data_IF_204937840854
#
_entry.id   IF_204937840854
#
_cell.length_a   1.000
_cell.length_b   1.000
_cell.length_c   1.000
_cell.angle_alpha   90.00
_cell.angle_beta   90.00
_cell.angle_gamma   90.00
#
_symmetry.space_group_name_H-M   'P 1'
#
loop_
_entity.id
_entity.type
_entity.pdbx_description
1 polymer ?
#
# COMPACT_ATOMS: atom_id res chain seq x y z
N UNK A 1 31.60 4.01 83.91
CA UNK A 1 31.25 5.21 83.22
C UNK A 1 31.14 4.08 81.44
N UNK A 2 29.95 3.64 81.24
CA UNK A 2 29.60 3.38 79.83
C UNK A 2 28.98 4.07 78.67
N UNK A 3 29.61 4.37 77.48
CA UNK A 3 29.16 5.01 76.89
C UNK A 3 28.31 4.05 75.87
N UNK A 4 27.09 3.72 75.42
CA UNK A 4 26.48 3.40 74.41
C UNK A 4 26.28 4.02 73.34
N UNK A 5 26.80 4.11 72.36
CA UNK A 5 26.87 4.50 70.40
C UNK A 5 25.64 3.94 70.21
N UNK A 6 24.23 4.76 70.04
CA UNK A 6 22.99 3.74 68.96
C UNK A 6 23.37 4.14 67.69
N UNK A 7 23.45 3.02 67.12
CA UNK A 7 23.26 2.84 65.73
C UNK A 7 22.32 3.17 65.01
N UNK A 8 22.14 4.17 64.13
CA UNK A 8 20.69 4.33 63.54
C UNK A 8 21.17 3.64 61.80
N UNK A 9 20.23 2.75 61.84
CA UNK A 9 20.53 2.08 60.52
C UNK A 9 19.30 2.76 59.83
N UNK A 10 19.86 3.71 58.37
CA UNK A 10 18.75 4.25 57.58
C UNK A 10 18.45 3.22 56.37
N UNK A 11 17.17 2.67 56.48
CA UNK A 11 16.73 1.90 55.68
C UNK A 11 16.82 2.58 54.42
N UNK A 12 17.37 2.39 53.15
CA UNK A 12 17.03 3.04 52.03
C UNK A 12 15.71 2.04 51.36
N UNK A 13 14.63 2.41 51.35
CA UNK A 13 13.50 1.58 50.52
C UNK A 13 13.55 2.14 48.81
N UNK A 14 14.25 1.19 48.30
CA UNK A 14 13.98 1.44 47.23
C UNK A 14 12.83 0.98 46.59
N UNK A 15 11.84 1.85 45.94
CA UNK A 15 10.42 1.51 45.46
C UNK A 15 10.56 1.24 44.40
N UNK A 16 10.42 -0.27 43.69
CA UNK A 16 10.67 -0.59 42.25
C UNK A 16 9.59 0.14 41.43
N UNK A 17 9.87 1.02 40.59
CA UNK A 17 9.21 1.46 39.59
C UNK A 17 8.54 0.68 38.49
N UNK A 18 6.98 0.91 38.98
CA UNK A 18 6.45 -0.28 37.85
C UNK A 18 6.58 0.45 36.51
N UNK A 19 6.98 -0.10 35.75
CA UNK A 19 7.19 -0.07 34.24
C UNK A 19 5.47 0.77 33.81
N UNK A 20 5.95 2.24 33.23
CA UNK A 20 4.35 2.27 32.60
C UNK A 20 4.06 1.15 31.36
N UNK A 21 2.49 0.53 31.94
CA UNK A 21 2.16 -0.36 30.55
C UNK A 21 1.68 0.60 29.63
N UNK A 22 2.64 0.64 28.46
CA UNK A 22 2.73 1.25 26.83
C UNK A 22 1.01 1.49 27.28
N UNK A 23 0.29 2.20 26.94
CA UNK A 23 -1.56 1.99 26.92
C UNK A 23 -1.40 1.52 25.38
N UNK A 24 -1.98 0.25 25.15
CA UNK A 24 -2.28 -0.05 24.38
C UNK A 24 -3.14 0.68 23.62
N UNK A 25 -2.99 0.63 22.01
CA UNK A 25 -3.90 1.75 21.66
C UNK A 25 -5.24 0.98 20.88
N UNK A 26 -6.03 0.38 22.26
CA UNK A 26 -7.30 -0.10 21.99
C UNK A 26 -8.28 0.76 21.52
N UNK A 27 -9.00 -0.07 20.43
CA UNK A 27 -10.41 -0.29 19.69
C UNK A 27 -10.81 -0.21 21.16
N UNK A 28 -12.60 0.53 21.03
CA UNK A 28 -12.93 1.63 20.22
C UNK A 28 -12.31 2.86 20.81
N UNK A 29 -12.30 4.27 19.72
CA UNK A 29 -12.23 4.94 20.36
C UNK A 29 -12.82 6.23 19.22
N UNK A 30 -13.20 7.68 19.86
CA UNK A 30 -13.74 8.72 18.90
C UNK A 30 -12.80 9.32 18.18
N UNK A 31 -12.66 9.17 16.96
CA UNK A 31 -11.78 10.03 16.28
C UNK A 31 -11.94 11.30 16.13
N UNK A 32 -10.65 12.06 16.63
CA UNK A 32 -10.91 13.32 17.01
C UNK A 32 -10.09 14.22 15.80
N UNK A 33 -9.08 13.81 15.11
CA UNK A 33 -8.50 14.13 13.50
C UNK A 33 -8.12 12.86 13.35
N UNK A 34 -8.12 12.99 11.57
CA UNK A 34 -7.44 12.06 10.50
C UNK A 34 -6.06 12.66 10.05
N UNK A 35 -5.21 11.73 9.87
CA UNK A 35 -3.72 11.80 9.06
C UNK A 35 -3.59 11.02 8.06
N UNK A 36 -3.35 11.95 6.99
CA UNK A 36 -2.56 10.36 5.80
C UNK A 36 -1.25 10.15 5.78
N UNK A 37 -0.86 9.25 5.76
CA UNK A 37 1.05 8.77 5.82
C UNK A 37 1.35 8.26 4.25
N UNK A 38 2.26 8.34 3.47
CA UNK A 38 3.12 7.89 2.72
C UNK A 38 2.21 8.11 1.49
N UNK A 39 1.84 9.47 1.04
CA UNK A 39 0.91 9.82 -0.02
C UNK A 39 2.03 10.02 -1.28
N UNK A 40 2.33 10.17 -2.52
CA UNK A 40 2.97 10.36 -3.43
C UNK A 40 2.58 11.28 -4.65
N UNK A 41 1.20 10.99 -5.18
CA UNK A 41 0.94 11.11 -6.51
C UNK A 41 -1.01 11.28 -5.91
N UNK A 42 -1.55 10.62 -5.45
CA UNK A 42 -2.79 10.52 -4.35
C UNK A 42 -2.75 11.75 -3.71
N UNK A 43 -3.76 12.53 -4.13
CA UNK A 43 -4.32 13.85 -2.71
C UNK A 43 -5.03 13.09 -1.50
N UNK A 44 -4.67 13.57 -0.33
CA UNK A 44 -5.55 13.35 0.83
C UNK A 44 -6.88 13.31 0.93
N UNK A 45 -7.29 14.49 0.17
CA UNK A 45 -8.77 14.70 0.01
C UNK A 45 -9.17 13.31 -1.21
N UNK A 46 -8.71 12.78 -1.96
CA UNK A 46 -8.89 11.42 -2.57
C UNK A 46 -9.17 10.49 -1.54
N UNK A 47 -8.01 10.43 -0.77
CA UNK A 47 -8.41 9.42 0.59
C UNK A 47 -9.43 9.93 1.11
N UNK A 48 -9.73 11.27 1.65
CA UNK A 48 -10.97 11.05 2.28
C UNK A 48 -12.12 10.95 1.68
N UNK A 49 -12.50 10.93 0.71
CA UNK A 49 -13.66 10.95 -0.18
C UNK A 49 -13.68 9.30 -0.23
N UNK A 50 -13.12 8.26 -0.18
CA UNK A 50 -13.23 6.55 -0.16
C UNK A 50 -13.27 6.41 1.42
N UNK A 51 -12.62 7.27 2.23
CA UNK A 51 -12.22 6.68 3.55
C UNK A 51 -13.88 7.03 4.26
N UNK A 52 -14.31 5.76 4.65
CA UNK A 52 -15.66 5.47 5.49
C UNK A 52 -15.71 6.01 6.87
N UNK A 53 -14.99 6.97 7.32
CA UNK A 53 -14.49 7.51 8.62
C UNK A 53 -14.51 8.63 8.72
N UNK A 54 -15.58 9.33 9.98
CA UNK A 54 -15.03 11.03 10.14
C UNK A 54 -14.78 11.60 11.34
N UNK A 55 -14.62 12.79 11.31
CA UNK A 55 -13.78 13.18 12.66
C UNK A 55 -15.47 13.14 13.71
N UNK A 56 -15.30 12.64 14.90
CA UNK A 56 -15.99 12.53 15.82
C UNK A 56 -17.29 11.35 15.39
N UNK A 57 -16.66 10.18 14.56
CA UNK A 57 -17.07 8.88 14.90
C UNK A 57 -16.23 7.69 15.72
N UNK A 58 -17.12 6.91 15.80
CA UNK A 58 -16.68 5.97 17.19
C UNK A 58 -15.76 4.87 16.34
N UNK A 59 -14.59 4.75 16.23
CA UNK A 59 -13.60 3.91 15.39
C UNK A 59 -14.08 2.45 16.11
N UNK A 60 -14.34 1.56 16.00
CA UNK A 60 -14.28 0.02 16.21
C UNK A 60 -13.54 -0.81 15.34
N UNK A 61 -12.90 -2.08 15.61
CA UNK A 61 -12.56 -2.90 14.91
C UNK A 61 -12.90 -3.06 13.35
N UNK A 62 -14.47 -3.51 13.39
CA UNK A 62 -15.03 -3.50 12.45
C UNK A 62 -14.54 -2.88 10.91
N UNK A 63 -15.30 -1.11 11.67
CA UNK A 63 -15.16 0.11 11.29
C UNK A 63 -13.63 0.22 10.29
N UNK A 64 -12.54 -0.35 10.92
CA UNK A 64 -11.17 -0.27 10.67
C UNK A 64 -11.12 -1.29 9.65
N UNK A 65 -11.83 -2.37 9.51
CA UNK A 65 -11.38 -3.17 8.41
C UNK A 65 -12.55 -2.93 7.17
N UNK A 66 -13.37 -1.86 7.46
CA UNK A 66 -14.44 -1.40 6.58
C UNK A 66 -13.81 -0.75 5.99
N UNK A 67 -13.05 0.55 6.21
CA UNK A 67 -12.03 1.81 6.02
C UNK A 67 -10.91 1.06 5.30
N UNK A 68 -9.96 -0.25 5.61
CA UNK A 68 -9.25 -0.39 5.08
C UNK A 68 -9.51 -1.46 3.50
N UNK A 69 -10.96 -1.88 3.78
CA UNK A 69 -11.41 -2.52 2.39
C UNK A 69 -11.51 -1.63 1.36
N UNK A 70 -12.27 -0.52 1.79
CA UNK A 70 -12.67 0.64 0.81
C UNK A 70 -11.71 1.41 0.29
N UNK A 71 -10.35 1.26 0.74
CA UNK A 71 -9.25 2.12 0.33
C UNK A 71 -8.46 1.05 -0.49
N UNK A 72 -8.54 -0.43 -0.18
CA UNK A 72 -7.81 -1.13 -1.11
C UNK A 72 -8.80 -1.36 -2.23
N UNK A 73 -10.21 -1.10 -2.14
CA UNK A 73 -11.10 -1.19 -3.45
C UNK A 73 -11.05 -0.38 -4.42
N UNK A 74 -9.85 1.00 -4.03
CA UNK A 74 -9.79 2.11 -4.74
C UNK A 74 -8.79 1.45 -5.99
N UNK A 75 -8.28 0.87 -5.60
CA UNK A 75 -6.88 -0.21 -6.93
C UNK A 75 -5.37 0.91 -6.65
N UNK A 76 -5.33 2.47 -5.76
CA UNK A 76 -4.55 2.91 -5.12
C UNK A 76 -3.65 2.71 -4.91
N UNK A 77 -4.08 1.95 -3.82
CA UNK A 77 -2.63 1.25 -2.53
C UNK A 77 -2.24 -0.18 -3.07
N UNK A 78 -0.75 -0.72 -2.76
CA UNK A 78 -0.39 -1.90 -2.35
C UNK A 78 -0.76 -2.58 -0.89
N UNK A 79 -1.16 -1.54 -0.14
CA UNK A 79 -0.77 -1.69 1.20
C UNK A 79 -1.50 -0.14 1.92
N UNK A 80 -2.45 -0.92 2.97
CA UNK A 80 -3.22 0.21 4.10
C UNK A 80 -2.75 -0.07 5.06
N UNK A 81 -2.53 0.82 6.08
CA UNK A 81 -2.86 0.36 7.61
C UNK A 81 -2.99 1.78 8.02
N UNK A 82 -4.08 1.13 9.28
CA UNK A 82 -4.87 2.05 10.10
C UNK A 82 -3.99 2.01 11.20
N UNK A 83 -3.74 3.45 11.69
CA UNK A 83 -2.81 3.45 13.53
C UNK A 83 -3.63 4.05 14.16
N UNK A 84 -3.57 4.17 15.56
CA UNK A 84 -3.87 5.06 16.31
C UNK A 84 -2.80 6.26 17.34
N UNK A 85 -2.73 7.58 16.97
CA UNK A 85 -1.91 7.99 17.41
C UNK A 85 -3.15 9.70 18.57
N UNK A 86 -3.24 9.19 19.70
CA UNK A 86 -4.06 9.37 20.97
C UNK A 86 -5.41 9.29 20.28
N UNK A 87 -6.03 10.55 19.91
CA UNK A 87 -7.51 10.98 19.69
C UNK A 87 -7.54 11.01 17.74
N UNK A 88 -6.18 10.67 16.97
CA UNK A 88 -6.19 10.63 15.84
C UNK A 88 -6.22 9.38 15.00
N UNK A 89 -6.73 9.25 14.03
CA UNK A 89 -6.86 8.11 13.02
C UNK A 89 -5.55 8.55 12.51
N UNK A 90 -4.47 7.60 12.07
CA UNK A 90 -3.33 7.57 11.05
C UNK A 90 -3.81 6.60 9.92
N UNK A 91 -3.83 7.00 8.59
CA UNK A 91 -3.99 6.42 7.30
C UNK A 91 -2.82 6.21 7.35
N UNK A 92 -1.91 5.48 6.94
CA UNK A 92 -0.65 5.17 6.41
C UNK A 92 -1.25 3.72 5.51
N UNK A 93 -0.49 4.69 3.89
CA UNK A 93 -0.69 4.28 2.49
C UNK A 93 0.71 3.99 1.89
N UNK A 94 0.74 2.90 1.15
CA UNK A 94 1.74 2.64 0.12
C UNK A 94 0.85 2.37 -1.15
N UNK A 95 1.26 3.68 -2.18
CA UNK A 95 0.46 3.78 -3.38
C UNK A 95 1.25 2.99 -4.24
N UNK A 96 0.38 2.25 -5.21
CA UNK A 96 0.69 1.74 -6.29
C UNK A 96 1.04 2.89 -7.27
N UNK A 97 2.55 1.95 -8.14
CA UNK A 97 2.92 2.94 -9.12
C UNK A 97 2.18 2.92 -9.96
N UNK A 98 2.29 4.10 -11.19
CA UNK A 98 1.58 4.46 -12.41
C UNK A 98 2.46 3.82 -14.00
N UNK A 99 1.93 3.20 -14.22
CA UNK A 99 2.62 3.01 -15.56
C UNK A 99 2.83 4.52 -16.59
N UNK A 100 4.14 4.43 -16.53
CA UNK A 100 4.08 6.08 -17.58
C UNK A 100 4.61 5.41 -18.92
N UNK A 101 5.22 4.33 -19.41
CA UNK A 101 5.21 3.97 -20.06
C UNK A 101 5.35 2.40 -20.74
N UNK A 102 4.70 1.86 -21.95
CA UNK A 102 5.44 0.24 -22.26
C UNK A 102 5.51 0.08 -23.36
N UNK A 103 6.41 -0.48 -23.63
CA UNK A 103 6.83 -0.72 -25.00
C UNK A 103 7.29 -2.34 -25.51
N UNK A 104 6.55 -2.34 -26.66
CA UNK A 104 6.40 -3.68 -27.43
C UNK A 104 7.47 -4.12 -28.21
N UNK A 105 8.58 -5.01 -28.14
CA UNK A 105 9.60 -5.17 -29.10
C UNK A 105 9.33 -6.92 -29.52
N UNK A 106 10.32 -7.18 -30.72
CA UNK A 106 9.94 -8.68 -31.09
C UNK A 106 8.64 -9.19 -32.12
N UNK A 107 7.49 -7.87 -32.17
CA UNK A 107 6.18 -8.37 -32.39
C UNK A 107 5.82 -8.29 -33.93
N UNK A 108 6.77 -8.59 -35.08
CA UNK A 108 7.08 -8.96 -36.42
C UNK A 108 5.75 -9.58 -37.17
N UNK A 109 5.32 -10.39 -36.38
CA UNK A 109 3.80 -11.15 -36.81
C UNK A 109 2.49 -10.06 -36.59
N UNK A 110 2.23 -9.07 -35.91
CA UNK A 110 1.14 -8.81 -35.33
C UNK A 110 1.32 -6.70 -35.37
N UNK A 111 1.02 -6.04 -35.71
CA UNK A 111 1.39 -4.50 -35.86
C UNK A 111 0.96 -3.87 -34.55
N UNK A 112 1.97 -3.13 -33.96
CA UNK A 112 2.42 -2.26 -32.78
C UNK A 112 0.93 -2.04 -32.29
N UNK A 113 0.55 -0.77 -32.92
CA UNK A 113 -1.20 0.06 -32.49
C UNK A 113 -1.95 -1.14 -32.54
N UNK A 114 -2.17 -1.89 -32.83
CA UNK A 114 -2.99 -3.02 -32.54
C UNK A 114 -2.88 -3.63 -31.58
N UNK A 115 -1.58 -4.22 -30.57
CA UNK A 115 -1.47 -5.10 -29.48
C UNK A 115 -1.67 -3.58 -28.85
N UNK A 116 -0.97 -2.35 -28.77
CA UNK A 116 -1.23 -1.39 -27.52
C UNK A 116 -2.47 -1.11 -27.77
N UNK A 117 -3.44 -1.31 -28.53
CA UNK A 117 -5.11 -0.97 -28.25
C UNK A 117 -5.53 -2.13 -27.43
N UNK A 118 -5.43 -3.62 -27.79
CA UNK A 118 -5.73 -4.25 -26.88
C UNK A 118 -5.05 -4.64 -25.43
N UNK A 119 -3.94 -4.29 -25.26
CA UNK A 119 -3.35 -4.10 -24.52
C UNK A 119 -3.55 -3.08 -23.16
N UNK A 120 -4.54 -2.05 -24.06
CA UNK A 120 -5.57 -1.74 -22.58
C UNK A 120 -6.93 -1.98 -22.16
N UNK A 121 -7.18 -2.94 -23.15
CA UNK A 121 -8.18 -3.21 -22.41
C UNK A 121 -7.99 -4.22 -21.34
N UNK A 122 -7.03 -5.28 -21.52
CA UNK A 122 -6.04 -6.01 -20.25
C UNK A 122 -5.68 -4.79 -19.29
N UNK A 123 -5.84 -3.46 -19.07
CA UNK A 123 -5.25 -2.67 -17.98
C UNK A 123 -3.86 -2.14 -18.23
N UNK A 124 -3.18 -2.62 -19.34
CA UNK A 124 -1.96 -2.16 -19.52
C UNK A 124 -1.95 -0.36 -20.48
N UNK A 125 -2.12 0.68 -19.88
CA UNK A 125 -2.28 1.70 -20.43
C UNK A 125 -1.45 2.85 -19.41
N UNK A 126 -0.69 3.87 -20.21
CA UNK A 126 0.16 5.07 -19.84
C UNK A 126 -1.30 5.30 -18.66
N UNK A 127 -0.39 6.04 -17.33
CA UNK A 127 -1.35 6.38 -16.61
C UNK A 127 -2.53 5.93 -15.76
N UNK A 128 -2.21 4.81 -16.03
CA UNK A 128 -2.87 3.51 -15.02
C UNK A 128 -2.45 3.60 -14.00
N UNK A 129 -2.68 3.04 -13.09
CA UNK A 129 -2.12 2.25 -11.85
C UNK A 129 -1.78 0.88 -12.33
N UNK A 130 -0.36 0.92 -12.09
CA UNK A 130 0.66 -0.42 -12.31
C UNK A 130 0.10 -1.62 -11.22
N UNK A 131 -0.30 -2.85 -11.78
CA UNK A 131 -0.13 -4.05 -10.69
C UNK A 131 -0.08 -4.94 -11.49
N UNK A 132 1.07 -5.88 -10.59
CA UNK A 132 1.91 -7.22 -11.51
C UNK A 132 1.15 -7.85 -11.82
N UNK A 133 -0.18 -8.28 -11.38
CA UNK A 133 -1.33 -9.33 -11.88
C UNK A 133 -1.05 -8.73 -13.45
N UNK A 134 -1.46 -7.62 -13.81
CA UNK A 134 -1.26 -7.42 -15.43
C UNK A 134 -0.39 -8.07 -16.15
N UNK A 135 0.48 -7.75 -15.87
CA UNK A 135 1.52 -9.00 -16.80
C UNK A 135 1.46 -10.00 -17.43
N UNK A 136 0.57 -10.52 -16.32
CA UNK A 136 0.20 -12.10 -16.42
C UNK A 136 -0.95 -12.47 -17.15
N UNK A 137 -1.49 -11.44 -16.85
CA UNK A 137 -2.60 -11.67 -18.38
C UNK A 137 -2.46 -10.88 -19.61
N UNK A 138 -1.54 -10.19 -19.85
CA UNK A 138 -0.65 -9.22 -21.04
C UNK A 138 -0.35 -10.91 -21.61
N UNK A 139 1.01 -11.54 -20.81
CA UNK A 139 1.18 -12.63 -21.26
C UNK A 139 0.07 -13.43 -21.70
N UNK A 140 -0.85 -13.61 -21.01
CA UNK A 140 -1.34 -15.11 -21.35
C UNK A 140 -2.60 -14.50 -23.41
N UNK A 141 -2.29 -12.85 -22.52
CA UNK A 141 -3.39 -12.57 -24.10
C UNK A 141 -2.61 -12.59 -25.30
N UNK A 142 -1.61 -12.22 -24.93
CA UNK A 142 -0.20 -12.43 -25.74
C UNK A 142 -0.05 -13.75 -26.54
N UNK A 143 0.31 -14.40 -25.43
CA UNK A 143 0.44 -15.73 -25.94
C UNK A 143 -0.78 -16.38 -27.07
N UNK A 144 -1.98 -16.08 -26.40
CA UNK A 144 -3.81 -16.85 -26.99
C UNK A 144 -3.48 -15.67 -28.70
N UNK A 145 -2.97 -14.99 -28.65
CA UNK A 145 -2.87 -13.68 -30.21
C UNK A 145 -2.02 -14.41 -31.23
N UNK A 146 -0.59 -15.01 -30.60
CA UNK A 146 -0.20 -15.48 -30.66
C UNK A 146 -0.14 -16.93 -31.82
N UNK A 147 -1.09 -17.94 -30.63
CA UNK A 147 -1.08 -19.20 -30.54
C UNK A 147 -2.31 -19.37 -31.89
N UNK A 148 -3.59 -18.34 -32.07
CA UNK A 148 -4.69 -18.41 -32.79
C UNK A 148 -3.85 -18.09 -34.23
N UNK A 149 -2.68 -17.36 -34.73
CA UNK A 149 -1.86 -17.41 -36.18
C UNK A 149 -1.14 -18.10 -36.09
N UNK A 150 -1.10 -19.48 -35.51
CA UNK A 150 0.08 -20.97 -35.38
C UNK A 150 1.39 -20.77 -34.97
N UNK A 151 1.75 -19.68 -34.13
CA UNK A 151 2.66 -19.37 -33.67
C UNK A 151 3.49 -19.85 -32.72
N UNK A 152 3.22 -21.27 -32.85
CA UNK A 152 3.32 -21.72 -31.31
C UNK A 152 4.32 -21.92 -30.04
N UNK A 153 5.44 -21.45 -30.94
CA UNK A 153 6.96 -21.37 -29.81
C UNK A 153 6.84 -19.69 -29.66
N UNK A 154 5.76 -18.94 -29.50
CA UNK A 154 6.19 -17.70 -28.82
C UNK A 154 6.64 -17.74 -27.69
N UNK A 155 7.24 -16.81 -27.21
CA UNK A 155 8.15 -16.46 -25.70
C UNK A 155 7.47 -15.06 -25.84
N UNK A 156 6.98 -15.05 -24.04
CA UNK A 156 6.99 -13.49 -24.10
C UNK A 156 7.49 -13.18 -22.93
N UNK A 157 8.22 -12.63 -23.06
CA UNK A 157 9.23 -11.50 -21.73
C UNK A 157 8.49 -10.13 -21.16
N UNK A 158 8.67 -10.42 -19.84
CA UNK A 158 7.68 -8.81 -19.22
C UNK A 158 9.00 -8.08 -18.36
N UNK A 159 9.57 -7.03 -18.48
CA UNK A 159 10.88 -6.35 -17.56
C UNK A 159 9.90 -5.12 -17.03
N UNK A 160 10.02 -4.88 -15.97
CA UNK A 160 9.39 -3.63 -15.40
C UNK A 160 10.37 -2.58 -14.70
N UNK A 161 10.81 -1.45 -15.49
CA UNK A 161 12.27 -0.87 -14.45
C UNK A 161 10.92 0.29 -13.85
N UNK A 162 11.55 0.62 -12.61
CA UNK A 162 11.41 1.56 -11.73
C UNK A 162 11.90 3.34 -12.34
N UNK A 163 10.73 4.03 -12.20
CA UNK A 163 10.71 5.50 -12.31
C UNK A 163 10.53 6.49 -11.39
N UNK A 164 11.59 7.63 -11.34
CA UNK A 164 11.13 8.25 -10.41
C UNK A 164 9.58 9.14 -10.30
N UNK A 165 9.29 8.99 -9.07
CA UNK A 165 7.61 10.05 -9.02
C UNK A 165 6.64 8.67 -8.59
N UNK A 166 7.10 7.47 -8.21
CA UNK A 166 6.14 6.46 -8.28
C UNK A 166 5.66 6.08 -9.34
N UNK A 167 6.36 5.59 -10.42
CA UNK A 167 5.86 5.54 -11.79
C UNK A 167 6.65 4.22 -12.20
N UNK A 168 6.40 3.52 -13.23
CA UNK A 168 6.84 2.40 -14.11
C UNK A 168 6.66 2.32 -15.40
N UNK A 169 8.21 1.90 -15.71
CA UNK A 169 7.65 1.28 -17.38
C UNK A 169 8.07 0.04 -17.44
N UNK A 170 7.00 -0.60 -18.35
CA UNK A 170 6.88 -1.92 -18.47
C UNK A 170 7.48 -2.39 -19.89
N UNK A 171 8.25 -3.08 -20.48
CA UNK A 171 9.04 -3.68 -21.57
C UNK A 171 8.74 -5.14 -22.07
N UNK A 172 8.42 -5.49 -23.03
CA UNK A 172 7.12 -6.83 -23.55
C UNK A 172 7.96 -7.23 -24.80
N UNK A 173 8.75 -7.97 -25.01
CA UNK A 173 9.22 -8.96 -25.77
C UNK A 173 8.84 -10.23 -26.60
N UNK A 174 8.54 -10.35 -27.55
CA UNK A 174 8.02 -11.25 -28.17
C UNK A 174 9.20 -12.14 -29.20
#
# INVERSE_FOLDING_TARGET
MKRSAALVLLALTLTPGVPALAQSDALPFTVGNIRVEGLQRVSEGTVYNYLPVNIGDRLDAQRVREAIRALYATGFFRDVEIRRDGDTLVVVVLERPSIESFEITGNKDVKTEDLQKSLRNVGLATGKTFDRSVLEDVKQFLTDQYFSRGKYGVRIDTTVEDQPGNRVRVKIEV
#
